data_IF_917638074794
#
_entry.id   IF_917638074794
#
_cell.length_a   1.000
_cell.length_b   1.000
_cell.length_c   1.000
_cell.angle_alpha   90.00
_cell.angle_beta   90.00
_cell.angle_gamma   90.00
#
_symmetry.space_group_name_H-M   'P 1'
#
loop_
_entity.id
_entity.type
_entity.pdbx_description
1 polymer ?
#
# COMPACT_ATOMS: atom_id res chain seq x y z
N UNK A 1 -70.69 -34.45 -20.89
CA UNK A 1 -69.68 -34.86 -22.28
C UNK A 1 -68.29 -34.76 -21.77
N UNK A 2 -67.57 -36.16 -21.44
CA UNK A 2 -66.27 -36.54 -21.94
C UNK A 2 -65.35 -35.43 -21.70
N UNK A 3 -64.39 -35.31 -20.33
CA UNK A 3 -62.86 -35.22 -20.21
C UNK A 3 -61.77 -35.64 -21.48
N UNK A 4 -60.97 -34.70 -21.69
CA UNK A 4 -59.42 -35.09 -21.54
C UNK A 4 -58.32 -34.59 -20.88
N UNK A 5 -57.80 -34.97 -19.88
CA UNK A 5 -56.18 -34.22 -19.03
C UNK A 5 -55.36 -34.08 -20.35
N UNK A 6 -54.38 -32.91 -19.76
CA UNK A 6 -53.09 -32.97 -20.52
C UNK A 6 -52.81 -32.59 -19.21
N UNK A 7 -51.28 -32.84 -18.96
CA UNK A 7 -50.78 -32.78 -17.84
C UNK A 7 -49.57 -31.73 -18.26
N UNK A 8 -49.52 -30.80 -17.94
CA UNK A 8 -47.83 -29.88 -18.25
C UNK A 8 -46.94 -29.23 -17.11
N UNK A 9 -46.45 -29.99 -16.57
CA UNK A 9 -45.77 -29.18 -15.44
C UNK A 9 -44.46 -27.89 -16.03
N UNK A 10 -44.56 -27.03 -15.26
CA UNK A 10 -43.43 -26.16 -15.66
C UNK A 10 -43.32 -25.73 -13.98
N UNK A 11 -41.99 -26.28 -13.38
CA UNK A 11 -40.79 -25.41 -13.57
C UNK A 11 -39.98 -24.56 -12.74
N UNK A 12 -39.51 -25.34 -11.52
CA UNK A 12 -39.10 -24.47 -10.61
C UNK A 12 -37.93 -23.34 -11.20
N UNK A 13 -38.23 -22.67 -11.78
CA UNK A 13 -37.09 -21.46 -11.35
C UNK A 13 -36.04 -20.93 -10.79
N UNK A 14 -34.88 -21.88 -10.48
CA UNK A 14 -34.25 -22.01 -10.13
C UNK A 14 -32.81 -20.52 -10.00
N UNK A 15 -33.19 -19.81 -9.62
CA UNK A 15 -32.34 -18.59 -9.99
C UNK A 15 -31.21 -18.22 -8.87
N UNK A 16 -30.35 -18.91 -9.55
CA UNK A 16 -28.99 -19.02 -9.09
C UNK A 16 -28.56 -17.72 -8.88
N UNK A 17 -28.15 -16.78 -7.81
CA UNK A 17 -27.61 -15.67 -7.68
C UNK A 17 -26.47 -16.15 -8.05
N UNK A 18 -25.29 -15.72 -9.21
CA UNK A 18 -23.93 -15.62 -9.17
C UNK A 18 -23.46 -14.68 -8.40
N UNK A 19 -22.79 -14.52 -7.29
CA UNK A 19 -22.06 -13.80 -6.52
C UNK A 19 -21.06 -13.38 -7.21
N UNK A 20 -20.85 -12.22 -7.70
CA UNK A 20 -19.42 -11.82 -8.64
C UNK A 20 -18.57 -11.96 -7.69
N UNK A 21 -17.47 -12.60 -7.29
CA UNK A 21 -16.62 -11.86 -6.50
C UNK A 21 -15.71 -11.75 -7.13
N UNK A 22 -15.80 -10.42 -6.92
CA UNK A 22 -14.46 -9.25 -7.56
C UNK A 22 -13.37 -9.53 -7.12
N UNK A 23 -12.36 -9.92 -7.86
CA UNK A 23 -10.66 -10.23 -7.82
C UNK A 23 -10.20 -9.08 -7.15
N UNK A 24 -10.54 -9.53 -5.77
CA UNK A 24 -9.89 -8.35 -4.61
C UNK A 24 -7.79 -8.04 -5.53
N UNK A 25 -8.00 -6.70 -5.50
CA UNK A 25 -6.64 -6.27 -6.33
C UNK A 25 -5.65 -7.19 -5.92
N UNK A 26 -4.77 -8.11 -6.62
CA UNK A 26 -3.59 -8.17 -6.20
C UNK A 26 -2.79 -7.35 -6.76
N UNK A 27 -2.54 -5.93 -6.01
CA UNK A 27 -1.87 -4.89 -6.75
C UNK A 27 -0.93 -3.94 -5.20
N UNK A 28 -1.10 -4.78 -4.49
CA UNK A 28 -0.19 -4.14 -3.43
C UNK A 28 1.37 -4.86 -3.06
N UNK A 29 1.96 -5.96 -3.42
CA UNK A 29 2.73 -6.08 -3.25
C UNK A 29 3.95 -6.00 -3.98
N UNK A 30 3.50 -4.71 -4.72
CA UNK A 30 4.39 -4.17 -6.01
C UNK A 30 5.29 -2.63 -5.86
N UNK A 31 4.35 -1.96 -4.92
CA UNK A 31 4.16 -0.69 -5.04
C UNK A 31 4.80 0.01 -3.18
N UNK A 32 6.01 0.64 -3.15
CA UNK A 32 6.89 1.13 -2.31
C UNK A 32 6.20 2.96 -2.55
N UNK A 33 5.41 3.36 -1.46
CA UNK A 33 4.62 4.31 -1.24
C UNK A 33 5.52 5.76 -0.85
N UNK A 34 5.90 6.79 -1.29
CA UNK A 34 6.95 7.55 -1.15
C UNK A 34 6.27 8.98 -0.61
N UNK A 35 4.95 8.58 -0.33
CA UNK A 35 3.18 9.83 0.12
C UNK A 35 2.02 9.40 0.22
N UNK A 36 1.69 10.30 0.79
CA UNK A 36 -0.01 9.73 1.31
C UNK A 36 -0.91 10.08 0.22
N UNK A 37 -0.96 10.78 -0.66
CA UNK A 37 -1.70 10.70 -2.04
C UNK A 37 -1.75 9.82 -2.85
N UNK A 38 -2.68 9.90 -3.14
CA UNK A 38 -2.70 8.40 -4.78
C UNK A 38 -2.16 9.03 -5.77
N UNK A 39 -1.43 8.13 -5.85
CA UNK A 39 -0.44 7.45 -7.18
C UNK A 39 0.99 8.04 -6.64
N UNK A 40 0.93 8.31 -5.31
CA UNK A 40 2.49 8.84 -4.56
C UNK A 40 3.01 7.04 -4.29
N UNK A 41 3.29 6.44 -5.16
CA UNK A 41 4.21 5.03 -5.26
C UNK A 41 5.15 4.94 -5.94
N UNK A 42 6.24 4.31 -5.72
CA UNK A 42 7.30 3.72 -6.65
C UNK A 42 6.92 2.32 -7.00
N UNK A 43 7.60 1.70 -8.08
CA UNK A 43 7.52 0.51 -8.77
C UNK A 43 8.66 -0.22 -8.19
N UNK A 44 8.47 -1.33 -7.40
CA UNK A 44 9.72 -2.45 -7.01
C UNK A 44 9.99 -3.23 -8.12
N UNK A 45 11.46 -2.84 -8.28
CA UNK A 45 12.40 -3.79 -9.13
C UNK A 45 13.19 -5.07 -8.72
N UNK A 46 13.07 -5.22 -7.11
CA UNK A 46 13.77 -6.31 -6.79
C UNK A 46 13.70 -6.33 -5.16
N UNK A 47 13.61 -7.13 -4.71
CA UNK A 47 13.38 -7.37 -3.03
C UNK A 47 15.03 -8.11 -2.71
N UNK A 48 15.61 -8.48 -1.83
CA UNK A 48 16.33 -8.99 -1.29
C UNK A 48 16.47 -9.07 0.42
N UNK A 49 16.75 -10.39 0.90
CA UNK A 49 16.78 -10.38 2.22
C UNK A 49 15.38 -9.93 3.28
N UNK A 50 14.67 -10.02 2.96
CA UNK A 50 12.98 -8.98 3.11
C UNK A 50 13.06 -10.14 4.71
N UNK A 51 12.47 -9.41 5.86
CA UNK A 51 12.52 -10.44 6.75
C UNK A 51 13.94 -10.36 8.10
N UNK A 52 14.71 -10.12 7.52
CA UNK A 52 15.78 -10.28 7.63
C UNK A 52 16.70 -9.26 8.56
N UNK A 53 18.14 -8.89 8.56
CA UNK A 53 18.33 -7.28 9.70
C UNK A 53 19.37 -7.22 8.24
N UNK A 54 19.42 -7.83 6.93
CA UNK A 54 19.47 -6.91 5.46
C UNK A 54 18.31 -6.66 4.35
N UNK A 55 17.66 -6.22 5.05
CA UNK A 55 15.83 -6.51 3.54
C UNK A 55 16.62 -5.30 3.15
N UNK A 56 16.17 -5.23 1.41
CA UNK A 56 16.46 -4.15 1.01
C UNK A 56 15.58 -4.11 -0.05
N UNK A 57 14.60 -2.88 -0.57
CA UNK A 57 13.88 -3.12 -2.21
C UNK A 57 14.25 -1.91 -2.63
N UNK A 58 14.51 -2.37 -3.80
CA UNK A 58 14.86 -1.66 -5.01
C UNK A 58 13.60 -1.07 -5.54
N UNK A 59 14.06 -0.04 -5.80
CA UNK A 59 12.42 0.70 -6.59
C UNK A 59 13.09 2.13 -7.36
N UNK A 60 11.68 2.06 -7.83
CA UNK A 60 12.08 2.98 -9.11
C UNK A 60 10.67 4.08 -9.30
N UNK A 61 10.83 5.30 -9.38
CA UNK A 61 9.75 6.11 -9.68
C UNK A 61 9.96 6.54 -11.50
N UNK A 62 8.61 5.70 -11.56
CA UNK A 62 8.28 5.48 -13.52
C UNK A 62 7.36 6.14 -13.96
N UNK A 63 7.49 6.66 -15.53
CA UNK A 63 6.44 7.71 -16.13
C UNK A 63 5.31 7.23 -15.83
N UNK A 64 4.79 5.99 -15.42
CA UNK A 64 3.35 5.46 -14.87
C UNK A 64 2.90 5.53 -13.90
N UNK A 65 4.03 5.71 -12.92
CA UNK A 65 3.81 6.23 -11.35
C UNK A 65 3.56 7.64 -11.11
N UNK A 66 4.12 8.66 -12.10
CA UNK A 66 3.71 9.83 -12.09
C UNK A 66 2.86 9.96 -12.58
N UNK A 67 2.12 9.30 -14.14
CA UNK A 67 0.80 9.11 -14.09
C UNK A 67 -0.41 9.09 -13.30
N UNK A 68 0.11 8.15 -12.66
CA UNK A 68 -1.03 7.53 -11.61
C UNK A 68 -1.29 8.87 -10.57
N UNK A 69 -0.21 9.67 -9.88
CA UNK A 69 -0.28 10.49 -9.27
C UNK A 69 -1.17 11.60 -9.85
N UNK A 70 -0.47 12.00 -11.05
CA UNK A 70 -1.33 13.35 -11.98
C UNK A 70 -2.68 12.85 -12.23
N UNK A 71 -3.31 11.69 -12.19
CA UNK A 71 -4.53 11.43 -13.01
C UNK A 71 -5.66 11.37 -11.29
N UNK A 72 -5.08 10.82 -10.64
CA UNK A 72 -6.00 10.59 -9.24
C UNK A 72 -5.72 11.27 -8.53
N UNK A 73 -4.34 12.08 -8.61
CA UNK A 73 -4.48 13.03 -7.30
C UNK A 73 -4.82 14.81 -7.67
N UNK A 74 -3.77 15.03 -8.78
CA UNK A 74 -3.87 16.37 -9.42
C UNK A 74 -4.84 16.50 -10.26
N UNK A 75 -5.97 15.56 -10.46
CA UNK A 75 -6.67 16.14 -11.57
C UNK A 75 -6.36 16.54 -12.76
N UNK A 76 -5.12 16.08 -13.40
CA UNK A 76 -4.50 17.03 -14.94
C UNK A 76 -3.98 15.18 -15.18
N UNK A 77 -4.42 15.00 -16.34
CA UNK A 77 -4.16 13.86 -17.65
C UNK A 77 -3.15 14.25 -18.53
N UNK A 78 -2.37 15.40 -18.29
CA UNK A 78 -1.40 15.70 -19.26
C UNK A 78 -0.15 15.20 -18.74
N UNK A 79 0.32 15.26 -20.08
CA UNK A 79 2.04 14.80 -20.19
C UNK A 79 3.21 15.73 -19.79
N UNK A 80 2.39 16.72 -19.69
CA UNK A 80 3.50 18.22 -18.53
C UNK A 80 3.18 17.77 -17.10
N UNK A 81 1.88 17.53 -16.53
CA UNK A 81 1.95 17.20 -15.21
C UNK A 81 3.33 15.87 -14.84
N UNK A 82 3.09 14.85 -16.06
CA UNK A 82 4.02 13.84 -15.58
C UNK A 82 5.46 13.93 -15.90
N UNK A 83 5.59 14.93 -17.08
CA UNK A 83 7.07 15.24 -17.02
C UNK A 83 7.45 16.00 -16.08
N UNK A 84 7.04 17.08 -15.31
CA UNK A 84 7.21 17.57 -13.66
C UNK A 84 6.75 16.85 -12.72
N UNK A 85 6.30 15.61 -12.37
CA UNK A 85 6.38 14.97 -11.65
C UNK A 85 7.45 14.59 -11.68
N UNK A 86 8.10 13.57 -12.58
CA UNK A 86 9.66 12.72 -12.85
C UNK A 86 10.13 13.59 -12.75
N UNK A 87 10.71 15.12 -12.97
CA UNK A 87 11.62 16.26 -12.93
C UNK A 87 11.35 16.71 -11.03
N UNK A 88 10.79 16.70 -10.51
CA UNK A 88 10.42 17.43 -9.24
C UNK A 88 10.31 16.23 -7.86
N UNK A 89 9.66 14.96 -8.06
CA UNK A 89 10.06 13.83 -7.18
C UNK A 89 11.29 13.55 -6.94
N UNK A 90 12.42 13.78 -6.30
CA UNK A 90 13.67 13.27 -5.54
C UNK A 90 13.21 12.25 -4.38
N UNK A 91 13.55 11.35 -4.78
CA UNK A 91 13.56 10.19 -4.15
C UNK A 91 14.97 8.55 -4.59
N UNK A 92 14.89 8.13 -3.37
CA UNK A 92 16.13 7.13 -3.46
C UNK A 92 15.49 6.21 -4.29
N UNK A 93 16.75 5.53 -4.82
CA UNK A 93 16.69 4.00 -5.41
C UNK A 93 16.23 3.08 -4.70
N UNK A 94 15.81 3.28 -2.96
CA UNK A 94 15.63 1.76 -2.16
C UNK A 94 15.30 2.38 -0.69
N UNK A 95 15.14 1.26 -0.57
CA UNK A 95 14.38 1.11 1.08
C UNK A 95 15.00 0.16 1.58
N UNK A 96 15.86 0.28 3.09
CA UNK A 96 16.40 -0.58 3.72
C UNK A 96 15.73 -0.66 5.11
N UNK A 97 16.03 -2.09 5.22
CA UNK A 97 15.54 -2.46 6.68
C UNK A 97 16.04 -3.98 7.61
N UNK A 98 16.54 -3.26 9.00
CA UNK A 98 16.95 -4.72 9.82
C UNK A 98 15.69 -4.96 10.82
N UNK A 99 15.12 -6.16 10.35
CA UNK A 99 13.89 -6.57 11.23
C UNK A 99 14.42 -7.12 12.53
N UNK A 100 15.67 -7.73 13.00
CA UNK A 100 16.05 -7.99 13.81
C UNK A 100 16.03 -6.48 14.89
N UNK A 101 16.69 -5.84 15.04
CA UNK A 101 16.31 -4.46 15.50
C UNK A 101 15.12 -3.38 14.98
N UNK A 102 14.32 -4.02 13.84
CA UNK A 102 12.90 -3.35 13.98
C UNK A 102 13.64 -2.32 13.53
N UNK A 103 14.26 -1.53 12.67
CA UNK A 103 14.64 -0.02 12.38
C UNK A 103 14.45 -0.35 10.84
N UNK A 104 14.12 0.48 10.06
CA UNK A 104 14.46 0.68 8.64
C UNK A 104 14.69 2.31 7.96
N UNK A 105 15.32 2.38 7.01
CA UNK A 105 15.22 3.62 6.38
C UNK A 105 14.39 3.61 4.86
N UNK A 106 13.66 4.69 4.94
CA UNK A 106 12.70 4.82 3.73
C UNK A 106 13.29 5.69 2.51
N UNK A 107 12.97 5.92 1.70
CA UNK A 107 13.61 6.51 0.18
C UNK A 107 14.25 7.76 0.41
N UNK A 108 13.91 8.28 1.29
CA UNK A 108 14.20 9.73 1.43
C UNK A 108 15.58 9.60 2.64
N UNK A 109 15.76 8.73 3.06
CA UNK A 109 16.80 8.38 3.83
C UNK A 109 16.62 8.89 5.59
N UNK A 110 15.20 8.86 5.64
CA UNK A 110 14.65 9.12 6.70
C UNK A 110 14.89 7.85 7.84
N UNK A 111 15.25 7.72 9.17
CA UNK A 111 15.52 6.93 9.61
C UNK A 111 14.14 6.13 10.81
N UNK A 112 13.72 5.30 10.78
CA UNK A 112 12.41 4.77 11.88
C UNK A 112 12.92 3.80 12.83
N UNK A 113 11.99 3.56 13.44
CA UNK A 113 11.82 2.44 14.62
C UNK A 113 10.36 2.01 14.80
N UNK A 114 10.60 0.42 15.11
CA UNK A 114 9.35 0.20 14.93
C UNK A 114 9.30 -0.36 16.85
N UNK A 115 8.67 -0.02 17.67
CA UNK A 115 8.68 -0.16 19.13
C UNK A 115 7.61 -1.25 19.41
N UNK A 116 6.58 -1.32 18.72
CA UNK A 116 5.41 -2.46 19.30
C UNK A 116 4.45 -1.93 18.80
N UNK A 117 2.94 -2.60 19.34
CA UNK A 117 1.45 -2.00 19.26
C UNK A 117 1.91 -0.51 20.39
N UNK A 118 0.83 -0.11 19.95
CA UNK A 118 0.67 1.21 20.81
C UNK A 118 -0.15 0.79 22.16
N UNK A 119 0.26 1.73 23.30
CA UNK A 119 -0.77 1.41 24.51
C UNK A 119 -1.97 2.24 24.84
N UNK A 120 -1.74 3.33 23.92
CA UNK A 120 -2.68 4.22 24.39
C UNK A 120 -3.75 4.13 23.40
N UNK A 121 -5.02 4.68 24.08
CA UNK A 121 -6.43 4.47 23.62
C UNK A 121 -6.76 6.24 23.06
N UNK A 122 -5.48 7.37 22.80
CA UNK A 122 -6.10 8.44 22.51
C UNK A 122 -5.19 8.66 21.56
N UNK A 123 -5.00 7.94 20.69
CA UNK A 123 -3.77 8.06 19.19
C UNK A 123 -4.41 6.84 18.02
N UNK A 124 -4.83 7.54 16.97
CA UNK A 124 -5.21 6.96 15.35
C UNK A 124 -3.90 5.67 14.77
N UNK A 125 -2.99 5.52 15.69
CA UNK A 125 -1.81 4.54 15.28
C UNK A 125 -1.84 3.75 16.30
N UNK A 126 -2.48 2.25 15.40
CA UNK A 126 -2.19 0.58 16.25
C UNK A 126 -1.02 0.66 16.48
N UNK A 127 0.33 1.08 16.10
CA UNK A 127 1.69 0.85 16.27
C UNK A 127 2.30 2.36 16.94
N UNK A 128 3.73 2.17 17.68
CA UNK A 128 4.43 2.79 17.79
C UNK A 128 5.75 3.03 16.70
N UNK A 129 5.52 3.85 15.95
CA UNK A 129 6.33 4.51 14.72
C UNK A 129 7.53 5.69 15.64
N UNK A 130 8.75 5.31 15.60
CA UNK A 130 9.30 6.27 16.28
C UNK A 130 10.28 7.07 15.12
N UNK A 131 10.01 8.86 14.75
CA UNK A 131 11.00 9.05 13.93
C UNK A 131 12.89 9.03 14.54
N UNK A 132 13.56 8.56 13.93
CA UNK A 132 14.94 8.37 14.59
C UNK A 132 15.61 9.78 14.41
N UNK A 133 15.47 10.66 13.97
CA UNK A 133 16.27 12.10 13.52
C UNK A 133 15.59 13.16 14.72
N UNK A 134 13.96 13.03 14.34
CA UNK A 134 13.64 14.10 15.70
C UNK A 134 13.14 12.81 17.52
N UNK A 135 13.52 12.16 17.20
CA UNK A 135 12.94 11.00 18.35
C UNK A 135 11.05 11.10 18.69
N UNK A 136 10.24 11.57 18.08
CA UNK A 136 9.09 11.81 18.04
C UNK A 136 8.82 10.56 17.86
N UNK A 137 7.68 10.03 18.47
CA UNK A 137 6.24 9.22 17.75
C UNK A 137 5.32 9.59 16.97
N UNK A 138 5.05 8.76 15.68
CA UNK A 138 4.28 9.63 14.48
C UNK A 138 2.58 9.13 15.17
N UNK A 139 1.60 9.99 15.57
CA UNK A 139 0.31 10.16 16.16
C UNK A 139 -0.75 9.41 15.08
N UNK A 140 -0.21 8.45 13.57
CA UNK A 140 -0.86 7.94 13.53
C UNK A 140 -1.61 8.32 12.16
N UNK A 141 -1.63 9.91 11.80
CA UNK A 141 -1.89 10.67 10.88
C UNK A 141 -1.07 10.46 9.60
N UNK A 142 -1.67 10.64 8.49
CA UNK A 142 -1.23 10.90 7.28
C UNK A 142 -0.49 12.05 7.21
N UNK A 143 -0.56 13.34 8.23
CA UNK A 143 0.43 14.39 8.05
C UNK A 143 1.60 14.23 8.41
N UNK A 144 1.53 13.15 9.93
CA UNK A 144 2.83 12.64 10.35
C UNK A 144 3.70 11.21 9.07
N UNK A 145 2.93 11.59 8.40
CA UNK A 145 3.73 10.11 7.16
C UNK A 145 3.57 8.41 7.81
N UNK A 146 2.44 8.74 9.02
CA UNK A 146 2.70 7.38 9.68
C UNK A 146 2.54 6.12 8.69
N UNK A 147 1.24 6.18 7.75
CA UNK A 147 0.88 4.99 7.01
C UNK A 147 1.64 4.67 6.00
N UNK A 148 2.58 6.06 5.36
CA UNK A 148 3.37 5.29 4.24
C UNK A 148 4.95 4.82 5.21
N UNK A 149 5.13 5.64 6.55
CA UNK A 149 6.09 4.65 7.15
C UNK A 149 6.28 3.34 7.22
N UNK A 150 4.39 3.05 7.93
CA UNK A 150 4.51 1.91 8.33
C UNK A 150 4.50 0.52 7.65
N UNK A 151 4.27 0.77 6.18
CA UNK A 151 3.97 0.45 5.40
C UNK A 151 5.19 -0.18 4.67
N UNK A 152 6.13 0.82 4.84
CA UNK A 152 7.42 0.52 4.36
C UNK A 152 7.84 -0.72 5.09
N UNK A 153 7.78 -0.35 6.67
CA UNK A 153 8.28 -1.38 7.24
C UNK A 153 7.48 -2.98 7.06
N UNK A 154 6.22 -2.56 7.02
CA UNK A 154 5.72 -4.18 6.85
C UNK A 154 5.96 -5.20 5.30
N UNK A 155 6.60 -4.57 4.69
CA UNK A 155 7.30 -5.03 3.04
C UNK A 155 8.68 -5.06 3.38
N UNK A 156 9.30 -4.39 4.25
CA UNK A 156 10.83 -4.96 4.70
C UNK A 156 10.61 -6.37 5.80
N UNK A 157 9.84 -6.14 6.63
CA UNK A 157 9.62 -6.72 7.82
C UNK A 157 8.48 -7.48 7.69
N UNK A 158 7.68 -8.68 7.09
CA UNK A 158 6.60 -9.33 7.09
C UNK A 158 6.15 -9.93 8.40
N UNK A 159 5.12 -9.72 8.81
CA UNK A 159 4.78 -10.60 10.13
C UNK A 159 5.39 -9.95 11.18
N UNK A 160 5.38 -8.83 11.19
CA UNK A 160 6.35 -7.89 12.96
C UNK A 160 5.03 -7.34 13.36
N UNK A 161 4.29 -6.27 12.22
CA UNK A 161 3.14 -5.31 12.32
C UNK A 161 2.12 -6.25 11.66
N UNK A 162 1.18 -6.59 11.98
CA UNK A 162 -0.20 -7.00 11.35
C UNK A 162 -0.83 -6.23 11.49
#
# INVERSE_FOLDING_TARGET
>A
MKSLFRHLGLGLCATTISVAVSPAAAAEDHSIYYGSRAGMHLTTVSKTGIGTANAVIIVEHTPKDAKAFCVEYAMDNSMACVKRTMAEVKVGDRVTGNCRKRTWTDMYGQAYAFEGPRQSDDIMADYAVRDLKSGEILDGSSASGYDVALTVFQQLCPGIAK
#
